data_IF_744757320322
#
_entry.id   IF_744757320322
#
_cell.length_a   1.000
_cell.length_b   1.000
_cell.length_c   1.000
_cell.angle_alpha   90.00
_cell.angle_beta   90.00
_cell.angle_gamma   90.00
#
_symmetry.space_group_name_H-M   'P 1'
#
loop_
_entity.id
_entity.type
_entity.pdbx_description
1 polymer ?
#
# COMPACT_ATOMS: atom_id res chain seq x y z
N UNK A 1 -2.48 -31.17 -17.83
CA UNK A 1 -3.52 -30.72 -17.49
C UNK A 1 -4.34 -31.07 -15.86
N UNK A 2 -3.76 -32.55 -15.62
CA UNK A 2 -4.56 -32.47 -14.14
C UNK A 2 -3.45 -31.75 -13.05
N UNK A 3 -2.26 -31.12 -13.39
CA UNK A 3 -1.71 -30.11 -12.65
C UNK A 3 -2.11 -28.89 -12.27
N UNK A 4 -2.66 -28.17 -13.26
CA UNK A 4 -3.23 -26.54 -13.56
C UNK A 4 -4.61 -27.15 -12.59
N UNK A 5 -5.40 -28.03 -12.58
CA UNK A 5 -6.73 -28.40 -11.64
C UNK A 5 -6.48 -28.05 -10.17
N UNK A 6 -5.27 -28.28 -9.84
CA UNK A 6 -4.98 -28.29 -8.02
C UNK A 6 -4.38 -27.41 -7.73
N UNK A 7 -4.07 -26.30 -8.67
CA UNK A 7 -3.43 -25.06 -8.22
C UNK A 7 -5.21 -24.05 -8.24
N UNK A 8 -5.96 -24.40 -9.08
CA UNK A 8 -7.42 -23.63 -9.25
C UNK A 8 -7.78 -23.63 -8.06
N UNK A 9 -8.00 -24.98 -7.49
CA UNK A 9 -8.93 -25.73 -6.23
C UNK A 9 -8.54 -24.88 -5.22
N UNK A 10 -7.61 -24.91 -5.06
CA UNK A 10 -6.90 -24.02 -3.24
C UNK A 10 -7.05 -22.35 -3.25
N UNK A 11 -7.65 -21.36 -4.90
CA UNK A 11 -7.64 -20.01 -4.63
C UNK A 11 -9.29 -20.21 -4.48
N UNK A 12 -10.23 -21.36 -3.83
CA UNK A 12 -11.88 -20.89 -4.40
C UNK A 12 -12.18 -20.77 -2.09
N UNK A 13 -11.38 -21.15 -1.57
CA UNK A 13 -12.03 -21.31 -0.30
C UNK A 13 -11.72 -20.15 0.82
N UNK A 14 -11.02 -19.46 0.35
CA UNK A 14 -10.38 -18.24 1.64
C UNK A 14 -11.54 -17.15 1.27
N UNK A 15 -12.30 -16.84 0.74
CA UNK A 15 -13.42 -15.75 0.90
C UNK A 15 -14.45 -15.42 2.01
N UNK A 16 -14.10 -14.99 3.22
CA UNK A 16 -14.39 -14.12 3.97
C UNK A 16 -13.60 -13.62 5.65
N UNK A 17 -12.99 -13.20 5.13
CA UNK A 17 -12.38 -12.52 6.83
C UNK A 17 -12.19 -11.01 6.02
N UNK A 18 -12.67 -9.97 6.88
CA UNK A 18 -12.15 -8.95 6.63
C UNK A 18 -10.31 -8.59 7.04
N UNK A 19 -9.77 -8.12 6.23
CA UNK A 19 -8.41 -7.53 6.27
C UNK A 19 -8.66 -6.72 7.40
N UNK A 20 -7.67 -6.77 8.21
CA UNK A 20 -7.13 -5.79 9.45
C UNK A 20 -5.90 -4.98 9.07
N UNK A 21 -6.16 -4.15 9.32
CA UNK A 21 -5.28 -3.11 8.44
C UNK A 21 -3.55 -3.59 8.95
N UNK A 22 -2.94 -3.58 7.46
CA UNK A 22 -1.14 -3.81 7.51
C UNK A 22 -0.93 -2.42 7.87
N UNK A 23 -0.89 -1.52 7.69
CA UNK A 23 -0.30 -0.49 8.40
C UNK A 23 0.55 -0.80 9.25
N UNK A 24 1.62 0.42 9.57
CA UNK A 24 2.93 0.42 10.56
C UNK A 24 3.33 -1.40 10.78
N UNK A 25 3.88 -1.97 9.41
CA UNK A 25 4.31 -3.13 9.63
C UNK A 25 4.87 -4.00 8.60
N UNK A 26 5.98 -4.53 9.32
CA UNK A 26 6.78 -5.45 8.11
C UNK A 26 6.52 -6.16 7.36
N UNK A 27 6.87 -6.30 6.13
CA UNK A 27 6.71 -7.56 5.30
C UNK A 27 7.63 -8.03 4.41
N UNK A 28 7.20 -9.33 4.05
CA UNK A 28 8.41 -10.07 3.34
C UNK A 28 7.59 -10.63 1.68
N UNK A 29 8.37 -10.57 0.71
CA UNK A 29 7.50 -10.71 -0.70
C UNK A 29 8.52 -11.46 -1.34
N UNK A 30 7.98 -12.22 -2.36
CA UNK A 30 8.48 -12.98 -3.69
C UNK A 30 7.25 -12.52 -4.61
N UNK A 31 8.27 -12.21 -5.71
CA UNK A 31 7.46 -11.87 -7.11
C UNK A 31 8.29 -12.55 -8.03
N UNK A 32 7.33 -12.56 -9.51
CA UNK A 32 7.76 -13.51 -10.43
C UNK A 32 7.10 -13.72 -11.81
N UNK A 33 7.54 -13.43 -12.66
CA UNK A 33 6.45 -13.19 -14.01
C UNK A 33 7.78 -13.06 -15.42
N UNK A 34 7.39 -12.77 -16.04
CA UNK A 34 7.68 -12.73 -18.02
C UNK A 34 8.32 -11.00 -17.94
N UNK A 35 9.71 -11.13 -18.18
CA UNK A 35 10.45 -10.08 -18.73
C UNK A 35 10.36 -9.56 -20.18
N UNK A 36 10.37 -8.72 -20.55
CA UNK A 36 10.54 -8.29 -21.99
C UNK A 36 11.80 -7.13 -21.79
N UNK A 37 13.15 -7.50 -22.53
CA UNK A 37 14.13 -6.59 -23.02
C UNK A 37 14.33 -5.64 -24.35
N UNK A 38 14.09 -4.28 -24.11
CA UNK A 38 14.30 -3.43 -24.84
C UNK A 38 15.49 -4.08 -26.17
N UNK A 39 15.47 -3.98 -27.16
CA UNK A 39 17.05 -4.17 -28.38
C UNK A 39 17.71 -3.40 -27.47
N UNK A 40 19.03 -4.08 -27.69
CA UNK A 40 20.45 -3.51 -27.47
C UNK A 40 20.58 -3.29 -28.14
N UNK A 41 21.85 -2.16 -28.55
CA UNK A 41 22.77 -1.46 -29.16
C UNK A 41 24.47 -1.69 -28.46
N UNK A 42 25.07 -2.40 -28.87
CA UNK A 42 26.36 -2.61 -29.03
C UNK A 42 27.41 -1.65 -29.22
N UNK A 43 28.14 -1.03 -29.07
CA UNK A 43 29.12 0.49 -29.52
C UNK A 43 30.68 -0.23 -28.91
N UNK A 44 31.18 -0.62 -29.99
CA UNK A 44 32.83 -0.76 -29.96
C UNK A 44 33.62 0.46 -29.68
N UNK A 45 34.33 0.96 -28.93
CA UNK A 45 35.47 1.93 -28.81
C UNK A 45 36.67 1.77 -29.96
N UNK A 46 36.86 0.43 -30.68
CA UNK A 46 37.76 -0.17 -31.77
C UNK A 46 36.93 -1.42 -32.50
N UNK A 47 36.89 -1.37 -33.87
CA UNK A 47 36.27 -1.90 -34.76
C UNK A 47 37.78 -2.68 -35.36
N UNK A 48 37.66 -3.70 -35.61
CA UNK A 48 39.21 -4.31 -36.66
C UNK A 48 38.63 -3.54 -37.98
N UNK A 49 39.42 -3.63 -38.93
CA UNK A 49 39.82 -3.50 -40.40
C UNK A 49 38.67 -4.16 -40.65
N UNK A 50 37.96 -3.49 -41.81
CA UNK A 50 36.89 -4.22 -42.47
C UNK A 50 35.81 -5.18 -41.68
N UNK A 51 35.68 -4.42 -40.47
CA UNK A 51 34.71 -5.05 -39.23
C UNK A 51 33.15 -4.38 -39.87
N UNK A 52 32.31 -4.73 -38.70
CA UNK A 52 31.33 -4.02 -39.03
C UNK A 52 30.42 -3.52 -37.80
N UNK A 53 29.58 -3.03 -37.57
CA UNK A 53 29.05 -2.27 -36.52
C UNK A 53 28.12 -3.66 -36.17
N UNK A 54 28.06 -4.13 -34.66
CA UNK A 54 26.83 -5.15 -34.07
C UNK A 54 25.61 -4.72 -34.85
N UNK A 55 24.83 -5.26 -35.46
CA UNK A 55 23.04 -4.97 -35.35
C UNK A 55 22.57 -4.95 -34.07
N UNK A 56 21.82 -4.59 -34.03
CA UNK A 56 20.80 -4.80 -32.80
C UNK A 56 20.47 -5.93 -32.20
N UNK A 57 20.59 -6.54 -31.04
CA UNK A 57 20.06 -7.46 -30.19
C UNK A 57 18.87 -7.51 -29.88
N UNK A 58 18.20 -8.37 -29.84
CA UNK A 58 17.21 -9.01 -30.23
C UNK A 58 17.04 -9.81 -28.93
N UNK A 59 15.76 -9.84 -28.33
CA UNK A 59 15.97 -10.79 -27.40
C UNK A 59 14.77 -11.94 -27.15
N UNK A 60 14.47 -13.25 -26.41
CA UNK A 60 13.48 -14.01 -26.78
C UNK A 60 12.60 -13.18 -25.03
N UNK A 61 11.43 -13.86 -24.63
CA UNK A 61 10.57 -13.63 -23.46
C UNK A 61 11.17 -14.15 -22.49
N UNK A 62 12.01 -13.59 -21.65
CA UNK A 62 12.94 -13.82 -20.29
C UNK A 62 11.82 -14.05 -19.23
N UNK A 63 12.48 -13.86 -18.09
CA UNK A 63 12.21 -14.21 -17.00
C UNK A 63 12.66 -13.01 -15.74
N UNK A 64 11.80 -12.95 -14.89
CA UNK A 64 12.50 -11.65 -13.75
C UNK A 64 11.48 -12.39 -12.80
N UNK A 65 12.34 -12.75 -11.27
CA UNK A 65 11.81 -12.81 -9.98
C UNK A 65 13.07 -12.32 -9.09
N UNK A 66 11.84 -11.87 -7.78
CA UNK A 66 12.38 -11.10 -6.82
C UNK A 66 12.08 -11.35 -5.33
N UNK A 67 12.75 -10.86 -4.53
CA UNK A 67 12.52 -11.03 -2.91
C UNK A 67 12.74 -10.04 -2.30
N UNK A 68 11.81 -9.22 -1.70
CA UNK A 68 11.85 -7.98 -0.84
C UNK A 68 11.41 -7.90 0.53
N UNK A 69 12.56 -7.01 1.03
CA UNK A 69 11.48 -6.87 2.45
C UNK A 69 11.35 -5.76 2.79
N UNK A 70 10.21 -4.90 2.82
CA UNK A 70 9.90 -3.62 3.42
C UNK A 70 8.87 -3.47 5.06
N UNK A 71 9.17 -2.00 5.10
CA UNK A 71 7.81 -1.48 5.49
C UNK A 71 6.67 -0.68 5.60
N UNK A 72 5.14 -1.25 5.58
CA UNK A 72 4.76 -0.07 5.33
C UNK A 72 3.93 0.74 6.17
N UNK A 73 3.75 2.30 5.78
CA UNK A 73 3.91 3.42 6.91
C UNK A 73 2.38 3.54 6.24
N UNK A 74 1.49 2.93 6.09
CA UNK A 74 0.24 2.90 5.57
C UNK A 74 0.28 3.51 4.04
N UNK A 75 0.56 4.53 3.73
CA UNK A 75 -0.12 5.06 2.18
C UNK A 75 1.18 5.46 1.64
N UNK A 76 2.76 4.83 1.98
CA UNK A 76 3.53 5.18 1.80
C UNK A 76 4.64 3.66 2.24
N UNK A 77 5.26 2.44 1.50
CA UNK A 77 6.02 2.06 2.08
C UNK A 77 7.43 2.26 1.68
N UNK A 78 8.38 1.85 2.35
CA UNK A 78 9.91 1.37 1.90
C UNK A 78 10.15 -0.18 1.93
N UNK A 79 10.81 -0.38 0.74
CA UNK A 79 11.17 -1.44 0.06
C UNK A 79 12.80 -1.83 -0.35
N UNK A 80 13.41 -2.63 0.49
CA UNK A 80 14.33 -3.24 -0.21
C UNK A 80 14.65 -4.70 -1.05
N UNK A 81 15.05 -4.86 -2.22
CA UNK A 81 14.59 -5.58 -3.25
C UNK A 81 15.62 -6.17 -3.68
N UNK A 82 15.79 -7.84 -3.97
CA UNK A 82 16.62 -8.40 -4.81
C UNK A 82 16.34 -9.41 -5.39
N UNK A 83 16.57 -8.50 -6.92
CA UNK A 83 16.46 -9.53 -7.87
C UNK A 83 16.98 -9.84 -9.14
N UNK A 84 16.07 -10.95 -9.72
CA UNK A 84 17.31 -11.41 -10.81
C UNK A 84 16.98 -11.43 -12.16
N UNK A 85 17.12 -11.31 -13.41
CA UNK A 85 16.59 -10.82 -14.56
C UNK A 85 17.20 -12.10 -15.72
N UNK A 86 16.98 -12.58 -16.23
CA UNK A 86 17.38 -13.01 -17.74
C UNK A 86 16.26 -13.66 -18.69
N UNK A 87 17.46 -13.11 -19.79
CA UNK A 87 16.43 -13.10 -21.27
C UNK A 87 17.92 -13.63 -22.15
N UNK A 88 17.46 -14.94 -23.44
CA UNK A 88 18.37 -15.39 -24.42
C UNK A 88 18.09 -14.38 -25.32
N UNK A 89 18.95 -14.28 -26.62
CA UNK A 89 19.17 -13.60 -27.73
C UNK A 89 18.32 -14.70 -28.28
N UNK A 90 17.43 -13.75 -29.27
CA UNK A 90 16.69 -14.26 -30.61
C UNK A 90 17.43 -14.09 -31.79
N UNK A 91 17.82 -15.49 -31.88
CA UNK A 91 19.30 -15.45 -33.12
C UNK A 91 18.77 -15.29 -34.48
N UNK A 92 17.23 -15.74 -34.52
CA UNK A 92 16.59 -15.63 -36.14
C UNK A 92 16.16 -13.83 -36.26
N UNK A 93 16.36 -12.81 -35.38
CA UNK A 93 15.94 -11.71 -35.44
C UNK A 93 17.35 -10.79 -35.08
N UNK A 94 18.31 -11.22 -34.29
CA UNK A 94 19.71 -10.37 -34.17
C UNK A 94 20.55 -10.71 -35.92
N UNK A 95 20.25 -9.97 -36.22
CA UNK A 95 21.57 -9.77 -37.53
C UNK A 95 22.65 -10.47 -38.08
N UNK A 96 23.53 -11.02 -36.48
CA UNK A 96 24.93 -11.12 -36.76
C UNK A 96 24.82 -12.54 -36.38
N UNK A 97 23.74 -13.28 -36.59
CA UNK A 97 23.78 -14.66 -36.11
C UNK A 97 24.29 -15.03 -34.69
N UNK A 98 24.88 -14.44 -33.54
CA UNK A 98 25.24 -15.03 -32.73
C UNK A 98 24.44 -15.07 -31.42
N UNK A 99 24.27 -16.02 -30.71
CA UNK A 99 23.40 -16.81 -29.50
C UNK A 99 24.20 -16.21 -28.29
N UNK A 100 23.34 -16.12 -27.14
CA UNK A 100 23.46 -16.10 -25.92
C UNK A 100 22.65 -15.49 -24.69
N UNK A 101 22.82 -15.02 -23.84
CA UNK A 101 21.83 -14.64 -23.25
C UNK A 101 21.96 -13.31 -22.29
N UNK A 102 21.34 -11.79 -21.73
CA UNK A 102 21.44 -10.82 -20.73
C UNK A 102 20.88 -11.92 -19.67
N UNK A 103 21.73 -10.79 -18.90
CA UNK A 103 20.84 -11.01 -17.16
C UNK A 103 21.40 -9.76 -16.50
N UNK A 104 20.54 -9.69 -15.27
CA UNK A 104 20.58 -8.78 -14.44
C UNK A 104 20.40 -8.82 -13.15
N UNK A 105 21.49 -9.28 -11.82
CA UNK A 105 21.53 -9.58 -10.48
C UNK A 105 21.38 -7.67 -9.77
N UNK A 106 20.26 -7.18 -9.38
CA UNK A 106 19.94 -6.12 -8.94
C UNK A 106 19.64 -5.96 -7.35
N UNK A 107 20.37 -5.47 -6.85
CA UNK A 107 20.05 -4.51 -5.45
C UNK A 107 19.02 -3.04 -5.32
N UNK A 108 18.05 -3.01 -4.61
CA UNK A 108 17.34 -1.74 -5.38
C UNK A 108 17.05 -1.47 -3.75
N UNK A 109 16.47 0.02 -3.39
CA UNK A 109 15.89 0.51 -2.43
C UNK A 109 14.53 0.87 -3.10
N UNK A 110 13.16 1.06 -3.00
CA UNK A 110 12.11 1.39 -3.51
C UNK A 110 11.22 2.07 -2.53
N UNK A 111 10.66 3.08 -3.03
CA UNK A 111 9.43 3.87 -2.08
C UNK A 111 7.77 3.87 -3.33
N UNK A 112 7.74 3.33 -2.68
CA UNK A 112 5.97 2.78 -3.01
C UNK A 112 5.16 3.85 -2.59
N UNK A 113 3.66 4.23 -2.87
CA UNK A 113 2.68 4.73 -2.65
C UNK A 113 1.57 3.83 -3.00
N UNK A 114 0.81 4.11 -1.90
CA UNK A 114 -0.36 3.19 -2.23
C UNK A 114 -1.55 4.13 -1.95
N UNK A 115 -2.66 3.61 -3.02
CA UNK A 115 -3.88 4.05 -3.32
C UNK A 115 -4.89 2.76 -2.88
N UNK A 116 -6.05 3.26 -2.46
CA UNK A 116 -7.09 2.94 -2.00
C UNK A 116 -7.72 1.84 -0.45
N UNK A 117 -8.50 1.15 -0.20
CA UNK A 117 -8.67 0.65 0.88
C UNK A 117 -8.00 -0.47 1.54
N UNK A 118 -7.70 -0.46 2.58
CA UNK A 118 -6.12 -1.43 3.15
C UNK A 118 -7.17 -3.25 3.19
N UNK A 119 -8.41 -3.17 2.99
CA UNK A 119 -9.40 -4.51 3.19
C UNK A 119 -9.93 -5.05 1.77
N UNK A 120 -9.62 -4.29 0.18
CA UNK A 120 -9.84 -4.43 -0.87
C UNK A 120 -8.49 -4.29 -1.83
N UNK A 121 -9.03 -4.00 -2.79
CA UNK A 121 -8.16 -3.69 -4.27
C UNK A 121 -7.21 -2.54 -3.85
N UNK A 122 -6.05 -2.17 -4.01
CA UNK A 122 -5.30 -1.15 -3.50
C UNK A 122 -4.30 -1.10 -5.07
N UNK A 123 -4.04 -0.08 -5.46
CA UNK A 123 -2.97 0.44 -6.52
C UNK A 123 -2.05 1.10 -5.89
N UNK A 124 -1.06 0.43 -6.25
CA UNK A 124 0.27 1.32 -5.74
C UNK A 124 1.21 1.79 -7.18
N UNK A 125 1.97 3.08 -7.13
CA UNK A 125 2.83 3.53 -7.92
C UNK A 125 4.07 3.84 -7.16
N UNK A 126 5.39 3.80 -7.33
CA UNK A 126 6.95 4.37 -6.77
C UNK A 126 8.18 3.60 -8.21
N UNK A 127 9.01 4.08 -7.39
CA UNK A 127 10.34 3.60 -8.24
C UNK A 127 11.17 3.49 -6.90
N UNK A 128 12.46 3.16 -7.75
CA UNK A 128 13.74 2.48 -6.67
C UNK A 128 14.72 3.10 -7.75
N UNK A 129 16.11 3.21 -6.50
CA UNK A 129 17.14 3.17 -7.25
C UNK A 129 18.09 2.22 -6.40
N UNK A 130 19.11 1.60 -7.23
CA UNK A 130 20.49 0.58 -6.58
C UNK A 130 21.58 0.31 -7.47
N UNK A 131 21.52 -0.64 -7.10
CA UNK A 131 22.79 -0.82 -7.98
C UNK A 131 22.78 -2.93 -8.58
N UNK A 132 23.20 -2.53 -9.82
CA UNK A 132 22.85 -4.19 -11.10
C UNK A 132 24.02 -4.36 -11.63
N UNK A 133 24.54 -5.25 -11.91
CA UNK A 133 25.48 -6.52 -11.81
C UNK A 133 24.78 -6.93 -13.25
N UNK A 134 24.95 -6.44 -14.41
CA UNK A 134 24.26 -6.82 -15.83
C UNK A 134 25.68 -7.39 -16.59
N UNK A 135 25.42 -8.78 -16.70
CA UNK A 135 25.92 -9.52 -17.78
C UNK A 135 25.44 -9.57 -18.98
N UNK A 136 26.47 -9.47 -20.11
CA UNK A 136 25.92 -10.40 -21.23
C UNK A 136 26.99 -11.66 -21.55
N UNK A 137 26.24 -12.66 -21.72
CA UNK A 137 27.09 -13.89 -22.03
C UNK A 137 26.77 -14.60 -23.71
N UNK A 138 27.42 -14.08 -24.34
CA UNK A 138 27.24 -14.15 -25.85
C UNK A 138 28.78 -14.74 -26.52
N UNK A 139 28.65 -15.27 -27.68
CA UNK A 139 29.59 -15.60 -28.71
C UNK A 139 30.31 -14.73 -28.59
N UNK A 140 30.50 -13.63 -28.77
CA UNK A 140 31.02 -12.17 -29.60
C UNK A 140 31.70 -11.74 -27.99
N UNK A 141 30.96 -11.56 -26.47
CA UNK A 141 30.83 -10.75 -25.28
C UNK A 141 30.64 -12.10 -24.09
N UNK A 142 31.26 -11.93 -23.36
CA UNK A 142 30.81 -12.73 -21.96
C UNK A 142 31.89 -12.11 -20.82
N UNK A 143 31.09 -10.58 -20.80
CA UNK A 143 31.49 -10.28 -19.00
C UNK A 143 30.44 -9.37 -18.60
N UNK A 144 30.62 -8.72 -17.52
CA UNK A 144 29.61 -8.14 -16.67
C UNK A 144 30.22 -7.06 -16.13
N UNK A 145 29.59 -6.14 -15.54
CA UNK A 145 30.15 -4.83 -15.14
C UNK A 145 28.80 -4.72 -14.25
N UNK A 146 29.06 -3.44 -13.48
CA UNK A 146 28.43 -3.50 -12.08
C UNK A 146 28.11 -1.72 -12.10
N UNK A 147 26.95 -1.51 -12.31
CA UNK A 147 26.20 -0.18 -12.52
C UNK A 147 25.43 0.47 -11.26
N UNK A 148 25.44 2.00 -11.06
CA UNK A 148 23.97 2.43 -10.93
C UNK A 148 23.02 2.17 -12.31
N UNK A 149 21.06 1.39 -10.95
CA UNK A 149 20.25 1.33 -11.54
C UNK A 149 18.71 2.03 -10.83
N UNK A 150 17.55 2.36 -11.95
CA UNK A 150 16.93 2.73 -11.24
C UNK A 150 15.16 1.86 -12.09
N UNK A 151 14.43 2.18 -10.83
CA UNK A 151 13.50 1.39 -11.94
C UNK A 151 12.17 1.96 -11.46
N UNK A 152 10.86 2.37 -12.48
CA UNK A 152 9.88 2.43 -11.84
C UNK A 152 8.67 1.29 -11.77
N UNK A 153 7.96 1.31 -11.06
CA UNK A 153 6.95 0.43 -10.57
C UNK A 153 5.32 0.85 -10.45
N UNK A 154 4.60 0.08 -10.80
CA UNK A 154 3.02 0.45 -10.91
C UNK A 154 2.71 -1.26 -11.04
N UNK A 155 1.36 -0.79 -9.77
CA UNK A 155 0.61 -2.28 -9.78
C UNK A 155 -0.75 -1.96 -9.06
N UNK A 156 -0.81 -3.99 -8.55
CA UNK A 156 -2.46 -3.69 -8.04
C UNK A 156 -1.78 -4.51 -7.00
N UNK A 157 -2.38 -4.79 -5.70
CA UNK A 157 -2.40 -5.33 -4.20
C UNK A 157 -3.62 -5.84 -4.05
N UNK A 158 -4.13 -7.14 -3.85
CA UNK A 158 -5.59 -7.38 -2.96
C UNK A 158 -5.11 -8.72 -1.90
N UNK A 159 -5.54 -8.45 -1.01
CA UNK A 159 -5.91 -9.32 0.72
C UNK A 159 -6.35 -10.44 0.34
N UNK A 160 -5.44 -11.51 0.25
CA UNK A 160 -6.10 -12.94 0.70
C UNK A 160 -6.51 -13.59 1.90
N UNK A 161 -5.67 -12.96 2.27
CA UNK A 161 -5.78 -13.37 4.49
C UNK A 161 -5.41 -12.09 5.16
N UNK A 162 -5.43 -12.15 6.26
CA UNK A 162 -5.24 -10.91 7.45
C UNK A 162 -3.19 -10.38 6.94
N UNK A 163 -2.74 -11.81 6.78
CA UNK A 163 -1.07 -11.37 7.02
C UNK A 163 -0.61 -11.62 5.09
N UNK A 164 -1.58 -12.08 4.42
CA UNK A 164 -1.09 -12.41 3.04
C UNK A 164 -1.84 -11.86 1.58
N UNK A 165 -0.47 -11.17 1.06
CA UNK A 165 -1.43 -10.50 -0.54
C UNK A 165 -1.03 -10.88 -1.40
N UNK A 166 -1.87 -11.18 -2.31
CA UNK A 166 -1.31 -11.36 -4.46
C UNK A 166 -1.16 -9.80 -4.65
N UNK A 167 -0.47 -9.48 -6.00
CA UNK A 167 -0.15 -8.50 -6.58
C UNK A 167 0.43 -8.97 -7.85
N UNK A 168 -0.33 -7.86 -8.85
CA UNK A 168 0.12 -7.77 -10.20
C UNK A 168 1.49 -6.62 -10.55
N UNK A 169 2.22 -6.63 -10.85
CA UNK A 169 3.17 -5.69 -10.21
C UNK A 169 3.86 -5.50 -11.88
N UNK A 170 3.77 -4.56 -12.24
CA UNK A 170 4.35 -3.64 -13.76
C UNK A 170 5.78 -3.27 -13.20
N UNK A 171 6.94 -3.48 -13.63
CA UNK A 171 8.30 -3.07 -13.84
C UNK A 171 8.65 -2.78 -15.05
N UNK A 172 9.33 -1.19 -14.74
CA UNK A 172 10.26 -0.77 -15.81
C UNK A 172 11.66 -0.84 -15.36
N UNK A 173 12.64 -1.78 -15.48
CA UNK A 173 14.30 -1.23 -14.77
C UNK A 173 15.66 -1.13 -15.78
N UNK A 174 16.27 -0.29 -15.50
CA UNK A 174 16.60 0.89 -16.96
C UNK A 174 18.32 0.28 -15.87
N UNK A 175 19.64 0.19 -16.53
CA UNK A 175 21.18 0.23 -16.03
C UNK A 175 21.64 0.72 -17.25
N UNK A 176 22.06 1.91 -17.12
CA UNK A 176 22.66 2.28 -18.26
C UNK A 176 24.19 2.26 -17.95
N UNK A 177 25.01 2.96 -18.85
CA UNK A 177 26.25 2.69 -18.82
C UNK A 177 27.62 0.92 -18.54
N UNK A 178 26.87 -0.35 -19.22
CA UNK A 178 26.86 -1.28 -18.88
C UNK A 178 28.38 -1.09 -19.80
N UNK A 179 29.75 -1.61 -19.28
CA UNK A 179 31.14 -2.19 -20.46
C UNK A 179 31.12 -2.72 -19.94
N UNK A 180 31.39 -3.52 -20.97
CA UNK A 180 32.24 -4.74 -20.96
C UNK A 180 33.52 -5.21 -22.12
N UNK A 181 34.48 -5.84 -22.16
CA UNK A 181 35.38 -6.25 -22.95
C UNK A 181 35.76 -7.36 -23.00
N UNK A 182 35.73 -7.26 -24.80
CA UNK A 182 35.60 -8.43 -25.62
C UNK A 182 36.98 -9.48 -25.47
N UNK A 183 36.64 -10.71 -24.78
CA UNK A 183 38.11 -11.81 -24.51
C UNK A 183 38.64 -11.74 -25.55
N UNK A 184 37.70 -12.21 -26.94
CA UNK A 184 38.34 -12.21 -28.12
C UNK A 184 37.89 -11.11 -29.75
N UNK A 185 39.61 -11.27 -30.29
CA UNK A 185 38.86 -10.73 -31.25
C UNK A 185 37.35 -11.31 -32.55
N UNK A 186 36.58 -10.12 -32.80
CA UNK A 186 35.34 -10.64 -33.62
C UNK A 186 35.42 -9.29 -34.63
N UNK A 187 34.38 -9.91 -35.67
CA UNK A 187 34.29 -8.86 -36.93
C UNK A 187 33.79 -7.44 -36.49
N UNK A 188 32.98 -7.76 -35.04
CA UNK A 188 32.42 -6.38 -34.35
C UNK A 188 33.21 -5.46 -33.83
N UNK A 189 34.42 -6.39 -33.02
CA UNK A 189 34.72 -5.65 -31.98
C UNK A 189 36.65 -6.03 -31.86
N UNK A 190 37.55 -5.25 -31.44
CA UNK A 190 38.77 -5.72 -30.72
C UNK A 190 38.76 -6.44 -29.59
N UNK A 191 39.48 -7.21 -29.27
CA UNK A 191 39.94 -8.33 -27.93
C UNK A 191 40.64 -7.16 -27.08
N UNK A 192 39.75 -6.60 -25.77
CA UNK A 192 40.50 -5.85 -24.83
C UNK A 192 39.80 -4.38 -25.18
N UNK A 193 39.34 -3.93 -26.38
CA UNK A 193 38.51 -2.87 -26.60
C UNK A 193 36.93 -3.20 -25.32
N UNK A 194 36.49 -1.82 -25.24
CA UNK A 194 35.38 -1.66 -24.94
C UNK A 194 34.30 -1.55 -25.48
N UNK A 195 33.16 -2.59 -25.01
CA UNK A 195 31.83 -2.33 -25.47
C UNK A 195 31.09 -1.95 -24.69
N UNK A 196 29.87 -0.41 -25.21
CA UNK A 196 29.37 -0.19 -24.11
C UNK A 196 27.67 -0.49 -24.47
N UNK A 197 26.72 -0.93 -23.90
CA UNK A 197 25.28 -0.72 -23.80
C UNK A 197 24.81 -0.32 -22.60
N UNK A 198 23.12 -0.63 -22.51
CA UNK A 198 22.60 -0.42 -21.55
C UNK A 198 21.58 -1.33 -21.69
N UNK A 199 21.30 -1.80 -20.67
CA UNK A 199 19.66 -2.88 -20.23
C UNK A 199 18.43 -2.05 -19.79
N UNK A 200 17.33 -2.48 -20.36
CA UNK A 200 15.78 -2.00 -20.17
C UNK A 200 15.31 -2.94 -20.21
N UNK A 201 14.67 -3.23 -19.78
CA UNK A 201 13.24 -4.42 -19.23
C UNK A 201 12.57 -3.99 -18.77
N UNK A 202 11.03 -4.62 -19.04
CA UNK A 202 9.81 -4.40 -18.71
C UNK A 202 9.23 -5.95 -18.29
N UNK A 203 9.17 -5.42 -17.25
CA UNK A 203 8.62 -7.19 -16.45
C UNK A 203 6.94 -6.73 -16.10
N UNK A 204 6.25 -8.26 -16.39
CA UNK A 204 5.10 -8.28 -15.42
C UNK A 204 5.25 -9.45 -14.70
N UNK A 205 4.97 -9.49 -13.17
CA UNK A 205 5.14 -10.41 -12.40
C UNK A 205 4.06 -10.02 -11.23
N UNK A 206 3.33 -11.56 -10.94
CA UNK A 206 2.86 -12.02 -10.15
C UNK A 206 3.55 -11.85 -8.08
N UNK A 207 3.08 -11.32 -7.35
CA UNK A 207 3.53 -11.18 -6.30
C UNK A 207 3.14 -12.06 -5.31
N UNK A 208 3.07 -12.45 -4.10
CA UNK A 208 2.89 -12.73 -3.05
C UNK A 208 3.83 -12.43 -1.78
N UNK A 209 3.53 -11.64 -0.72
CA UNK A 209 3.63 -10.68 0.33
C UNK A 209 3.16 -11.14 1.66
N UNK A 210 3.80 -11.45 2.52
CA UNK A 210 3.55 -11.82 3.76
C UNK A 210 3.57 -10.52 4.74
N UNK A 211 2.85 -10.22 5.31
CA UNK A 211 2.63 -9.02 6.13
C UNK A 211 2.83 -9.43 7.99
N UNK A 212 3.48 -9.01 8.37
CA UNK A 212 4.25 -9.48 9.65
C UNK A 212 2.77 -8.17 10.93
N UNK A 213 2.60 -7.77 10.38
CA UNK A 213 1.65 -7.04 11.40
C UNK A 213 0.14 -7.28 10.84
N UNK A 214 -0.57 -7.81 12.14
CA UNK A 214 -2.18 -8.70 11.85
C UNK A 214 -2.20 -8.80 13.24
N UNK A 215 -2.16 -7.60 14.45
CA UNK A 215 -3.10 -7.86 15.31
C UNK A 215 -4.21 -8.12 15.31
N UNK A 216 -4.91 -9.55 15.23
CA UNK A 216 -5.55 -9.56 15.55
C UNK A 216 -6.67 -9.43 17.06
N UNK A 217 -7.42 -8.37 16.58
CA UNK A 217 -7.72 -7.68 18.15
C UNK A 217 -8.63 -9.06 18.76
N UNK A 218 -8.55 -9.72 19.37
CA UNK A 218 -9.38 -10.64 20.40
C UNK A 218 -10.62 -10.25 20.42
N UNK A 219 -11.65 -10.42 20.19
CA UNK A 219 -13.02 -10.27 20.48
C UNK A 219 -12.97 -10.22 21.98
N UNK A 220 -13.74 -9.33 22.55
CA UNK A 220 -13.63 -9.03 23.91
C UNK A 220 -13.92 -10.17 24.48
N UNK A 221 -13.53 -10.84 25.62
CA UNK A 221 -13.94 -11.81 26.02
C UNK A 221 -15.28 -11.46 26.44
N UNK A 222 -16.30 -12.60 26.42
CA UNK A 222 -17.31 -12.50 26.67
C UNK A 222 -17.46 -11.83 28.19
N UNK A 223 -18.30 -11.34 28.16
CA UNK A 223 -18.83 -10.50 29.35
C UNK A 223 -19.20 -12.00 30.52
N UNK A 224 -18.37 -11.87 32.07
CA UNK A 224 -18.90 -12.87 32.61
C UNK A 224 -20.50 -13.02 33.00
N UNK A 225 -20.99 -14.46 33.33
CA UNK A 225 -22.19 -14.53 33.67
C UNK A 225 -23.21 -13.64 34.67
N UNK A 226 -23.73 -13.32 34.49
CA UNK A 226 -23.98 -12.46 35.48
C UNK A 226 -24.50 -13.27 36.89
N UNK A 227 -23.60 -12.98 38.14
CA UNK A 227 -24.32 -13.43 39.32
C UNK A 227 -26.17 -13.83 39.47
N UNK A 228 -26.46 -14.93 40.12
CA UNK A 228 -27.85 -14.81 40.05
C UNK A 228 -28.37 -13.94 41.42
N UNK A 229 -29.38 -13.01 40.57
CA UNK A 229 -30.25 -12.03 40.86
C UNK A 229 -30.65 -12.03 42.78
N UNK A 230 -30.18 -10.87 43.38
CA UNK A 230 -30.97 -11.03 45.25
C UNK A 230 -32.05 -10.63 44.75
N UNK A 231 -33.00 -11.00 45.72
CA UNK A 231 -34.39 -10.81 45.84
C UNK A 231 -34.87 -9.37 45.33
N UNK A 232 -36.13 -9.05 45.19
CA UNK A 232 -36.19 -7.88 44.56
C UNK A 232 -36.62 -6.93 45.56
N UNK A 233 -35.60 -5.89 45.58
CA UNK A 233 -36.00 -4.49 46.65
C UNK A 233 -37.16 -3.87 45.87
N UNK A 234 -38.06 -2.97 47.43
CA UNK A 234 -39.07 -2.62 47.00
C UNK A 234 -39.12 -1.61 45.61
N UNK A 235 -39.91 -0.96 44.58
CA UNK A 235 -39.55 -0.18 43.83
C UNK A 235 -39.56 1.29 44.29
N UNK A 236 -37.96 1.92 44.03
CA UNK A 236 -37.56 3.23 44.26
C UNK A 236 -38.77 4.65 43.63
N UNK A 237 -39.00 5.56 44.29
CA UNK A 237 -39.60 6.58 43.59
C UNK A 237 -39.02 6.38 42.43
N UNK A 238 -39.57 7.43 40.83
CA UNK A 238 -39.05 7.62 39.60
C UNK A 238 -38.02 9.05 39.61
N UNK A 239 -36.81 7.99 39.80
CA UNK A 239 -35.69 8.92 39.84
C UNK A 239 -35.87 10.17 38.71
N UNK A 240 -35.78 11.37 38.99
CA UNK A 240 -36.02 12.18 37.74
C UNK A 240 -34.58 12.20 36.97
N UNK A 241 -35.26 12.13 35.90
CA UNK A 241 -34.01 11.76 34.62
C UNK A 241 -33.20 13.15 34.49
N UNK A 242 -32.05 12.43 34.74
CA UNK A 242 -30.53 13.32 34.84
C UNK A 242 -30.12 13.68 33.58
N UNK A 243 -29.56 14.76 33.32
CA UNK A 243 -29.11 15.35 31.79
C UNK A 243 -27.35 14.20 31.94
N UNK A 244 -27.84 13.69 30.54
CA UNK A 244 -26.36 13.28 30.66
C UNK A 244 -25.42 13.81 29.60
N UNK A 245 -24.48 14.37 29.83
CA UNK A 245 -23.67 15.83 29.03
C UNK A 245 -22.91 15.14 27.88
N UNK A 246 -22.70 13.84 27.75
CA UNK A 246 -21.79 13.33 27.09
C UNK A 246 -20.13 12.42 27.39
N UNK A 247 -19.36 12.46 26.62
CA UNK A 247 -19.60 12.69 25.16
C UNK A 247 -19.91 11.83 24.68
N UNK A 248 -20.61 11.90 23.48
CA UNK A 248 -20.65 10.31 22.67
C UNK A 248 -19.91 10.44 21.59
N UNK A 249 -19.47 9.70 21.04
CA UNK A 249 -18.45 9.39 20.09
C UNK A 249 -18.86 8.69 19.01
N UNK A 250 -19.26 9.43 17.36
CA UNK A 250 -19.23 8.58 16.23
C UNK A 250 -18.02 8.35 15.75
N UNK A 251 -17.70 7.14 15.60
CA UNK A 251 -16.42 7.15 14.13
C UNK A 251 -16.53 7.11 12.63
N UNK A 252 -15.21 7.21 12.06
CA UNK A 252 -15.84 7.58 10.43
C UNK A 252 -14.84 6.52 9.66
N UNK A 253 -15.52 6.00 8.49
CA UNK A 253 -14.16 5.16 7.69
C UNK A 253 -13.38 6.31 7.60
N UNK A 254 -12.06 5.28 6.50
CA UNK A 254 -11.06 6.30 6.60
C UNK A 254 -11.38 6.65 5.04
N UNK A 255 -11.15 7.83 5.13
CA UNK A 255 -11.47 9.18 4.09
C UNK A 255 -12.63 9.37 3.79
N UNK A 256 -13.92 8.76 4.85
CA UNK A 256 -15.34 9.35 4.79
C UNK A 256 -15.72 10.16 5.61
N UNK A 257 -16.35 10.64 5.25
CA UNK A 257 -17.46 11.57 6.23
C UNK A 257 -19.04 11.54 6.42
N UNK A 258 -19.46 10.25 6.11
CA UNK A 258 -20.80 9.73 5.99
C UNK A 258 -21.31 9.14 6.65
N UNK A 259 -22.92 9.23 7.43
CA UNK A 259 -23.09 8.37 8.86
C UNK A 259 -23.78 7.15 8.65
N UNK A 260 -22.69 6.08 8.99
CA UNK A 260 -22.93 4.63 8.84
C UNK A 260 -24.37 4.40 9.82
N UNK A 261 -24.81 3.38 9.67
CA UNK A 261 -26.30 2.77 10.19
C UNK A 261 -25.56 2.55 11.86
N UNK A 262 -24.31 2.23 12.49
CA UNK A 262 -24.05 2.19 13.42
C UNK A 262 -23.67 3.55 14.27
N UNK A 263 -22.92 4.48 13.84
CA UNK A 263 -22.92 6.02 13.88
C UNK A 263 -24.55 6.23 14.33
N UNK A 264 -25.01 6.39 13.01
CA UNK A 264 -26.57 6.58 13.37
C UNK A 264 -27.36 6.53 14.56
N UNK A 265 -27.33 5.39 15.29
CA UNK A 265 -27.39 4.40 16.49
C UNK A 265 -27.17 5.32 17.89
N UNK A 266 -25.66 5.68 17.50
CA UNK A 266 -25.22 6.80 18.93
C UNK A 266 -25.87 7.64 18.72
N UNK A 267 -26.26 8.38 17.40
CA UNK A 267 -26.93 9.72 17.46
C UNK A 267 -27.88 9.72 18.09
N UNK A 268 -28.76 8.21 17.60
CA UNK A 268 -30.42 8.30 18.02
C UNK A 268 -29.96 8.38 19.39
N UNK A 269 -29.12 7.71 20.16
CA UNK A 269 -29.06 8.23 21.56
C UNK A 269 -28.68 9.12 22.58
N UNK A 270 -27.79 9.78 21.49
CA UNK A 270 -27.55 11.54 21.74
C UNK A 270 -28.77 12.21 21.84
N UNK A 271 -29.51 12.00 20.54
CA UNK A 271 -30.78 12.88 20.56
C UNK A 271 -31.81 12.63 21.74
N UNK A 272 -31.97 11.33 22.13
CA UNK A 272 -32.70 10.64 23.40
C UNK A 272 -31.96 11.75 24.54
N UNK A 273 -30.78 11.51 25.00
CA UNK A 273 -30.21 12.17 26.40
C UNK A 273 -30.43 13.77 25.79
N UNK A 274 -30.18 14.22 24.98
CA UNK A 274 -30.63 15.53 24.68
C UNK A 274 -31.90 16.29 25.18
N UNK A 275 -32.80 15.40 24.95
CA UNK A 275 -34.12 15.78 25.84
C UNK A 275 -34.64 15.70 27.39
N UNK A 276 -33.31 15.67 28.03
CA UNK A 276 -33.80 15.68 29.59
C UNK A 276 -32.65 16.73 29.88
N UNK A 277 -32.43 17.54 29.08
CA UNK A 277 -30.87 18.58 29.18
C UNK A 277 -31.20 19.63 28.78
N UNK A 278 -32.64 20.08 29.14
CA UNK A 278 -33.18 21.72 28.82
C UNK A 278 -33.03 22.72 27.65
N UNK A 279 -32.30 21.83 26.61
CA UNK A 279 -32.18 23.10 25.61
C UNK A 279 -30.90 23.60 25.32
N UNK A 280 -29.57 22.84 26.17
CA UNK A 280 -28.63 22.66 26.21
C UNK A 280 -27.36 23.39 24.67
N UNK A 281 -27.07 23.85 25.36
CA UNK A 281 -25.75 24.33 23.86
C UNK A 281 -24.93 22.89 23.39
N UNK A 282 -25.11 22.17 22.48
CA UNK A 282 -24.66 21.18 21.27
C UNK A 282 -23.13 21.56 21.06
N UNK A 283 -21.87 20.82 21.61
CA UNK A 283 -20.53 20.98 20.63
C UNK A 283 -20.26 19.76 20.39
N UNK A 284 -19.81 19.99 19.00
CA UNK A 284 -19.28 18.93 17.91
C UNK A 284 -18.09 18.73 17.41
N UNK A 285 -17.24 18.49 18.09
CA UNK A 285 -15.74 18.40 18.16
C UNK A 285 -15.07 17.27 16.61
N UNK A 286 -14.46 17.60 15.45
CA UNK A 286 -14.53 16.57 14.41
C UNK A 286 -12.92 16.43 14.92
N UNK A 287 -12.69 15.13 14.38
CA UNK A 287 -11.14 14.70 14.29
C UNK A 287 -10.55 13.68 13.13
N UNK A 288 -9.55 13.81 12.72
CA UNK A 288 -8.81 12.75 11.91
C UNK A 288 -7.83 12.09 12.60
N UNK A 289 -7.44 11.13 11.40
CA UNK A 289 -5.84 10.36 11.87
C UNK A 289 -4.98 10.80 11.07
N UNK A 290 -3.77 10.87 11.18
CA UNK A 290 -2.40 11.50 10.78
C UNK A 290 -1.94 10.81 9.55
N UNK A 291 -3.14 10.46 8.83
CA UNK A 291 -2.69 9.38 7.21
C UNK A 291 -2.87 10.57 6.04
N UNK A 292 -3.16 11.80 6.50
CA UNK A 292 -2.62 12.55 5.60
C UNK A 292 -2.49 14.01 5.68
N UNK A 293 -2.36 15.10 4.63
CA UNK A 293 -1.90 16.60 5.19
C UNK A 293 -2.66 16.94 6.34
N UNK A 294 -2.12 17.64 7.17
CA UNK A 294 -2.48 18.63 8.37
C UNK A 294 -3.63 19.50 7.79
N UNK A 295 -3.53 20.59 6.39
CA UNK A 295 -5.05 21.05 6.21
C UNK A 295 -5.82 20.00 5.44
N UNK A 296 -5.46 19.46 5.03
CA UNK A 296 -7.06 18.07 4.54
C UNK A 296 -7.30 17.40 5.81
N UNK A 297 -6.71 17.48 6.89
CA UNK A 297 -7.56 16.37 8.26
C UNK A 297 -8.55 17.67 8.65
N UNK A 298 -7.97 18.95 8.62
CA UNK A 298 -8.92 19.85 9.41
C UNK A 298 -10.19 20.09 8.38
N UNK A 299 -10.28 19.93 6.90
CA UNK A 299 -11.01 20.27 6.28
C UNK A 299 -11.96 18.74 5.92
N UNK A 300 -11.31 17.82 6.08
CA UNK A 300 -12.21 15.88 6.53
C UNK A 300 -12.97 15.88 7.92
N UNK A 301 -12.12 16.94 8.85
CA UNK A 301 -13.06 16.99 10.49
C UNK A 301 -13.89 17.37 10.81
N UNK A 302 -14.21 19.04 9.61
CA UNK A 302 -15.20 19.57 9.73
C UNK A 302 -16.46 19.41 8.95
N UNK A 303 -16.11 18.17 7.51
CA UNK A 303 -16.91 17.84 6.64
C UNK A 303 -18.04 16.26 8.08
N UNK A 304 -17.40 16.36 8.72
CA UNK A 304 -17.65 14.91 9.40
C UNK A 304 -18.06 15.48 10.42
N UNK A 305 -17.57 17.03 11.22
CA UNK A 305 -18.90 17.52 12.36
C UNK A 305 -19.98 18.08 11.52
N UNK A 306 -20.12 18.26 10.20
CA UNK A 306 -21.08 19.02 9.52
C UNK A 306 -22.23 17.69 9.19
N UNK A 307 -21.67 16.83 8.89
CA UNK A 307 -22.70 15.88 8.34
C UNK A 307 -23.22 15.16 10.36
N UNK A 308 -22.63 15.08 11.27
CA UNK A 308 -23.28 14.87 12.41
C UNK A 308 -23.97 15.91 13.15
N UNK A 309 -23.66 17.37 12.55
CA UNK A 309 -24.85 18.70 12.39
C UNK A 309 -25.82 18.07 11.59
N UNK A 310 -25.88 18.14 10.81
CA UNK A 310 -27.27 17.17 9.18
C UNK A 310 -27.63 16.25 10.02
N UNK A 311 -27.69 15.52 10.69
CA UNK A 311 -28.42 14.62 11.50
C UNK A 311 -28.98 14.98 12.57
N UNK A 312 -28.07 15.85 13.79
CA UNK A 312 -28.80 15.89 14.56
C UNK A 312 -30.08 17.31 14.63
N UNK A 313 -29.79 17.83 14.03
CA UNK A 313 -30.84 18.63 13.10
C UNK A 313 -31.80 18.29 12.10
N UNK A 314 -31.36 16.85 11.43
CA UNK A 314 -33.16 16.06 10.92
C UNK A 314 -33.48 15.41 12.18
N UNK A 315 -33.41 15.26 12.99
CA UNK A 315 -34.29 14.75 14.31
C UNK A 315 -34.38 15.48 15.27
N UNK A 316 -34.24 16.81 15.07
CA UNK A 316 -35.51 18.35 15.69
C UNK A 316 -34.45 18.92 16.60
N UNK A 317 -33.14 18.51 16.74
CA UNK A 317 -31.81 19.44 17.82
C UNK A 317 -32.02 21.22 16.87
N UNK A 318 -32.00 22.04 17.04
CA UNK A 318 -32.35 23.57 16.74
C UNK A 318 -30.59 23.43 15.98
N UNK A 319 -30.49 23.88 14.58
CA UNK A 319 -29.38 24.58 14.31
C UNK A 319 -28.47 25.28 14.98
N UNK A 320 -29.16 26.72 15.69
CA UNK A 320 -28.72 27.38 16.28
C UNK A 320 -27.97 27.05 17.23
N UNK A 321 -28.70 26.02 18.27
CA UNK A 321 -27.47 25.29 19.43
C UNK A 321 -26.56 24.75 19.07
N UNK A 322 -26.19 24.29 17.99
CA UNK A 322 -24.62 23.03 17.40
C UNK A 322 -23.91 24.16 17.14
N UNK A 323 -22.95 23.72 17.59
CA UNK A 323 -21.69 24.24 17.55
C UNK A 323 -20.69 23.48 16.88
N UNK A 324 -19.88 23.83 15.98
CA UNK A 324 -19.37 22.65 15.39
C UNK A 324 -17.44 23.21 15.65
N UNK A 325 -16.30 22.24 15.88
CA UNK A 325 -14.96 22.58 15.47
C UNK A 325 -14.11 21.61 15.05
N UNK A 326 -13.11 22.01 14.27
CA UNK A 326 -12.41 20.88 13.09
C UNK A 326 -11.06 21.00 13.88
N UNK A 327 -10.40 19.70 14.65
CA UNK A 327 -9.61 19.44 15.13
C UNK A 327 -8.12 18.90 14.17
N UNK A 328 -8.90 18.53 12.92
CA UNK A 328 -8.33 17.66 12.49
C UNK A 328 -7.35 16.62 12.73
N UNK A 329 -6.13 16.31 12.87
CA UNK A 329 -5.28 15.45 13.81
C UNK A 329 -4.66 15.97 14.43
N UNK A 330 -5.00 17.60 15.30
CA UNK A 330 -4.05 18.07 16.26
C UNK A 330 -4.58 17.53 17.79
N UNK A 331 -5.66 16.76 18.09
CA UNK A 331 -6.16 16.16 19.26
C UNK A 331 -6.54 14.74 18.89
N UNK A 332 -5.30 13.78 18.73
CA UNK A 332 -5.50 12.37 18.68
C UNK A 332 -6.24 12.03 20.32
N UNK A 333 -6.56 10.78 19.78
CA UNK A 333 -7.10 9.75 21.54
C UNK A 333 -6.04 8.60 20.82
N UNK A 334 -5.50 8.29 19.76
CA UNK A 334 -4.63 7.75 20.06
C UNK A 334 -3.49 8.10 19.85
N UNK A 335 -1.79 8.09 19.90
CA UNK A 335 -1.13 9.15 19.73
C UNK A 335 -0.19 8.41 18.85
N UNK A 336 0.01 8.68 17.09
CA UNK A 336 0.17 7.87 16.21
C UNK A 336 1.36 8.75 15.53
N UNK A 337 2.10 7.74 14.73
CA UNK A 337 3.23 8.84 13.55
C UNK A 337 2.58 9.45 12.67
N UNK A 338 2.87 10.28 12.11
CA UNK A 338 2.45 10.89 10.81
C UNK A 338 2.77 9.66 9.95
N UNK A 339 1.42 9.83 9.14
CA UNK A 339 0.88 8.68 7.99
C UNK A 339 0.34 7.49 8.49
N UNK A 340 -0.13 7.72 9.30
CA UNK A 340 -0.64 6.16 10.15
C UNK A 340 -2.17 6.69 10.02
N UNK A 341 -2.71 5.65 9.47
CA UNK A 341 -4.28 5.55 9.93
C UNK A 341 -4.85 4.67 11.61
N UNK A 342 -5.33 5.60 11.93
CA UNK A 342 -6.26 5.14 12.99
C UNK A 342 -7.93 5.61 13.39
N UNK A 343 -8.43 4.46 13.81
CA UNK A 343 -9.65 4.36 13.85
C UNK A 343 -10.20 5.45 14.62
N UNK A 344 -9.57 5.53 15.67
CA UNK A 344 -10.14 6.07 16.97
C UNK A 344 -9.43 7.70 16.95
N UNK A 345 -8.94 7.67 15.87
CA UNK A 345 -8.83 9.16 15.88
C UNK A 345 -10.17 9.76 14.71
N UNK A 346 -10.39 8.55 13.83
CA UNK A 346 -11.55 9.24 13.50
C UNK A 346 -12.92 9.44 13.39
N UNK A 347 -13.31 10.56 14.40
CA UNK A 347 -14.45 10.77 15.20
C UNK A 347 -14.85 12.31 15.30
N UNK A 348 -16.15 12.20 15.68
CA UNK A 348 -16.77 13.01 16.12
C UNK A 348 -17.43 12.98 17.56
N UNK A 349 -16.68 13.85 18.54
CA UNK A 349 -16.97 13.99 19.96
C UNK A 349 -18.19 15.10 20.06
N UNK A 350 -19.64 14.62 20.59
CA UNK A 350 -20.49 15.37 20.82
C UNK A 350 -20.74 15.77 22.80
N UNK A 351 -21.07 16.60 22.90
CA UNK A 351 -21.23 17.08 24.40
C UNK A 351 -22.14 18.09 24.52
N UNK A 352 -22.83 18.23 25.53
CA UNK A 352 -23.96 19.04 26.14
C UNK A 352 -23.38 19.80 27.20
N UNK A 353 -24.65 21.28 27.18
CA UNK A 353 -24.54 21.61 28.22
C UNK A 353 -23.05 23.09 28.53
N UNK A 354 -23.39 23.77 30.18
CA UNK A 354 -22.55 24.63 29.74
C UNK A 354 -20.98 24.38 29.98
N UNK A 355 -20.26 24.85 28.81
CA UNK A 355 -18.79 24.35 28.93
C UNK A 355 -18.28 23.62 27.77
N UNK A 356 -19.08 22.99 26.98
CA UNK A 356 -19.69 22.35 26.32
C UNK A 356 -18.73 22.72 24.65
N UNK A 357 -17.70 23.46 25.13
CA UNK A 357 -17.46 24.59 23.97
C UNK A 357 -16.05 24.44 24.67
N UNK A 358 -15.72 24.53 25.40
CA UNK A 358 -13.65 25.04 26.06
C UNK A 358 -12.55 23.84 26.06
#
# INVERSE_FOLDING_TARGET
MRKLALAAALATTVLATPAMARDNSWYVGVDAGVLLVEDQNLTFDAVPPGGSAVPSIDYHKGYDFDANIGYDFGGFRLEAEAAYKRAKIDIDKTGGGFGGAASALSFMLNGLLDFGPDDGLQGFVGGGVGVSRGKLASDIVNDSDTGFAWQAIAGVRYPVTNNVDVSLKYRFFNQDDIKLIPAQQSIYGQAGSNAETKLRTHSLLLGLTYNFGGETVAPPPPPPPPPPPPPPPPPPPPAAEQCNPGPYIVFFEWDKSDITPDAATILDNAVSAYSSCGSAQVMLAGHADRSGSASYNVGLSQRRADSVKAYLASKGIPDGVITTQAFGESKPRVDTADGVREVQNRRVEISYGPGSGM
#
